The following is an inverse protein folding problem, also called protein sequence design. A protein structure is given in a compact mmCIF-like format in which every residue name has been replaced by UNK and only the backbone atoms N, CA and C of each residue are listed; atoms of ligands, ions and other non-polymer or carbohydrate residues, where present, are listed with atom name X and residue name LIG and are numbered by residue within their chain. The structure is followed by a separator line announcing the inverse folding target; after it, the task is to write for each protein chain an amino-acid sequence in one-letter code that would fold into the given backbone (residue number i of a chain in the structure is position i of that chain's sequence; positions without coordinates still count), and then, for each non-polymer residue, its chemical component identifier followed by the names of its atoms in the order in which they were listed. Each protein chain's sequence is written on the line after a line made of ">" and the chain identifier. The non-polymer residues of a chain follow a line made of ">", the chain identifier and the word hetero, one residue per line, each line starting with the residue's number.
data_IF_209252073045
#
_entry.id   IF_209252073045
#
_cell.length_a   1.000
_cell.length_b   1.000
_cell.length_c   1.000
_cell.angle_alpha   90.00
_cell.angle_beta   90.00
_cell.angle_gamma   90.00
#
_symmetry.space_group_name_H-M   'P 1'
#
loop_
_entity.id
_entity.type
_entity.pdbx_description
1 polymer ?
#
# COMPACT_ATOMS: atom_id res chain seq x y z
N UNK A 1 15.88 -7.30 -0.17
CA UNK A 1 15.39 -6.80 -2.07
C UNK A 1 14.27 -6.56 -2.41
N UNK A 2 13.24 -6.01 -2.45
CA UNK A 2 11.74 -6.27 -2.52
C UNK A 2 10.93 -5.81 -3.57
N UNK A 3 11.52 -4.83 -4.69
CA UNK A 3 11.36 -5.24 -5.70
C UNK A 3 12.00 -5.70 -6.76
N UNK A 4 11.78 -7.19 -7.63
CA UNK A 4 12.53 -7.56 -8.72
C UNK A 4 12.80 -6.85 -9.72
N UNK A 5 13.82 -7.35 -10.21
CA UNK A 5 14.59 -6.40 -11.37
C UNK A 5 13.60 -5.98 -12.38
N UNK A 6 12.33 -6.86 -12.58
CA UNK A 6 11.33 -7.06 -13.42
C UNK A 6 10.33 -6.34 -13.09
N UNK A 7 9.94 -5.63 -12.08
CA UNK A 7 9.38 -4.58 -11.48
C UNK A 7 10.32 -2.87 -11.33
N UNK A 8 11.31 -3.23 -11.27
CA UNK A 8 11.73 -1.94 -10.99
C UNK A 8 12.47 -1.99 -12.81
N UNK A 9 12.16 -2.47 -13.58
CA UNK A 9 12.35 -2.02 -15.29
C UNK A 9 11.36 -1.39 -15.75
N UNK A 10 10.00 -1.73 -15.27
CA UNK A 10 8.86 -1.34 -15.53
C UNK A 10 8.22 0.12 -14.70
N UNK A 11 8.64 -0.12 -13.54
CA UNK A 11 8.86 1.13 -13.03
C UNK A 11 9.80 2.51 -13.95
N UNK A 12 10.69 1.91 -13.82
CA UNK A 12 12.22 2.96 -14.54
C UNK A 12 11.27 3.78 -16.13
N UNK A 13 10.72 2.63 -16.87
CA UNK A 13 9.87 2.95 -17.84
C UNK A 13 8.50 4.00 -17.93
N UNK A 14 7.66 3.78 -16.94
CA UNK A 14 6.57 4.69 -16.01
C UNK A 14 6.62 5.65 -15.58
N UNK A 15 8.30 6.14 -14.81
CA UNK A 15 8.39 7.07 -14.09
C UNK A 15 8.57 8.87 -14.33
N UNK A 16 8.55 8.65 -15.95
CA UNK A 16 8.38 9.50 -16.71
C UNK A 16 7.39 10.18 -16.91
N UNK A 17 6.41 8.87 -17.15
CA UNK A 17 5.05 9.70 -17.28
C UNK A 17 3.97 9.76 -15.66
N UNK A 18 5.06 9.87 -14.88
CA UNK A 18 4.67 10.13 -13.37
C UNK A 18 4.48 11.79 -13.21
N UNK A 19 3.20 12.49 -12.11
CA UNK A 19 3.48 13.99 -11.93
C UNK A 19 3.16 13.84 -10.44
N UNK A 20 3.03 14.82 -10.25
CA UNK A 20 2.03 14.75 -8.37
C UNK A 20 1.02 14.62 -8.43
N UNK A 21 0.29 14.98 -9.83
CA UNK A 21 -1.34 14.06 -9.90
C UNK A 21 -1.01 12.98 -10.44
N UNK A 22 -0.13 12.00 -10.77
CA UNK A 22 -0.07 10.62 -11.44
C UNK A 22 1.12 9.84 -10.66
N UNK A 23 1.26 9.56 -9.59
CA UNK A 23 1.88 9.06 -8.67
C UNK A 23 1.71 7.38 -8.00
N UNK A 24 3.16 6.75 -8.51
CA UNK A 24 3.09 5.14 -7.53
C UNK A 24 2.91 5.15 -6.37
N UNK A 25 1.60 4.31 -5.52
CA UNK A 25 1.13 4.14 -4.38
C UNK A 25 0.98 2.86 -4.29
N UNK A 26 0.39 2.19 -3.13
CA UNK A 26 0.44 0.92 -3.07
C UNK A 26 0.79 0.02 -1.95
N UNK A 27 1.57 -1.04 -2.11
CA UNK A 27 2.47 -2.10 -1.31
C UNK A 27 4.03 -1.58 -1.91
N UNK A 28 4.12 -1.09 -2.97
CA UNK A 28 5.34 -0.79 -3.66
C UNK A 28 6.12 0.55 -3.05
N UNK A 29 5.36 1.22 -2.53
CA UNK A 29 6.13 2.51 -2.21
C UNK A 29 6.50 1.90 -0.65
N UNK A 30 5.88 1.26 0.24
CA UNK A 30 6.37 0.50 1.83
C UNK A 30 7.34 -0.40 1.63
N UNK A 31 7.76 -0.90 0.56
CA UNK A 31 8.48 -2.13 -0.11
C UNK A 31 9.77 -1.86 -1.05
N UNK A 32 10.08 -0.80 -0.76
CA UNK A 32 11.54 -0.10 -1.68
C UNK A 32 12.45 -0.52 -0.83
N UNK A 33 12.30 -0.86 0.32
CA UNK A 33 13.40 -0.56 1.72
C UNK A 33 14.16 -2.02 1.55
N UNK A 34 15.48 -2.25 1.93
CA UNK A 34 15.77 -3.71 1.60
C UNK A 34 15.27 -4.37 2.60
N UNK A 35 14.81 -4.63 3.80
CA UNK A 35 14.35 -4.82 4.92
C UNK A 35 12.73 -4.83 4.87
N UNK A 36 11.92 -5.05 3.46
CA UNK A 36 10.67 -5.69 3.67
C UNK A 36 10.47 -6.96 3.82
N UNK A 37 9.46 -7.08 4.54
CA UNK A 37 9.28 -9.01 4.94
C UNK A 37 8.38 -9.40 4.05
N UNK A 38 8.07 -8.75 2.06
CA UNK A 38 7.62 -10.36 1.18
C UNK A 38 8.03 -8.76 -0.05
N UNK A 39 7.77 -9.25 -0.93
CA UNK A 39 7.43 -8.89 -1.98
C UNK A 39 5.86 -8.13 -2.71
N UNK A 40 6.17 -6.99 -3.97
CA UNK A 40 5.11 -7.26 -4.28
C UNK A 40 4.67 -7.61 -5.52
N UNK A 41 3.08 -7.53 -5.56
CA UNK A 41 2.35 -8.40 -6.79
C UNK A 41 1.93 -7.86 -7.78
N UNK A 42 2.10 -6.43 -7.20
CA UNK A 42 1.21 -5.44 -8.32
C UNK A 42 2.20 -4.11 -8.18
N UNK A 43 1.90 -3.17 -9.17
CA UNK A 43 2.39 -2.15 -8.97
C UNK A 43 0.94 -1.64 -8.92
N UNK A 44 0.54 0.03 -8.33
CA UNK A 44 -0.40 0.99 -8.00
C UNK A 44 -0.10 2.39 -8.97
N UNK A 45 -0.69 2.95 -9.69
CA UNK A 45 -0.63 3.71 -10.09
C UNK A 45 -1.99 4.74 -9.61
N UNK A 46 -2.01 5.85 -8.95
CA UNK A 46 -2.67 6.48 -7.93
C UNK A 46 -2.96 7.75 -8.98
N UNK A 47 -4.20 8.58 -9.31
CA UNK A 47 -4.77 10.04 -9.53
C UNK A 47 -5.59 10.90 -9.06
N UNK A 48 -5.38 11.97 -9.34
CA UNK A 48 -6.42 12.70 -8.08
C UNK A 48 -7.84 13.18 -9.03
N UNK A 49 -7.61 12.81 -10.70
CA UNK A 49 -8.75 12.88 -10.96
C UNK A 49 -9.25 11.80 -12.05
N UNK A 50 -10.15 11.31 -11.79
CA UNK A 50 -10.66 10.21 -12.95
C UNK A 50 -10.44 10.13 -14.27
N UNK A 51 -10.94 11.60 -14.86
CA UNK A 51 -10.41 11.70 -16.03
C UNK A 51 -8.67 10.95 -16.94
N UNK A 52 -8.11 11.85 -15.72
CA UNK A 52 -6.55 11.44 -15.63
C UNK A 52 -6.25 9.36 -15.64
N UNK A 53 -7.44 9.05 -14.98
CA UNK A 53 -6.64 7.65 -15.27
C UNK A 53 -6.30 7.01 -16.25
N UNK A 54 -7.51 7.03 -17.14
CA UNK A 54 -7.86 6.21 -18.53
C UNK A 54 -6.36 6.75 -19.77
N UNK A 55 -6.12 8.15 -19.71
CA UNK A 55 -5.44 9.16 -20.14
C UNK A 55 -4.06 8.38 -19.76
N UNK A 56 -3.55 8.61 -18.23
CA UNK A 56 -2.57 7.92 -17.80
C UNK A 56 -2.05 6.29 -18.33
N UNK A 57 -3.04 5.61 -18.22
CA UNK A 57 -2.76 4.45 -18.53
C UNK A 57 -2.71 3.88 -20.00
N UNK A 58 -3.10 4.73 -21.06
CA UNK A 58 -3.06 4.69 -22.13
C UNK A 58 -1.46 4.79 -22.49
N UNK A 59 -1.29 6.26 -21.83
CA UNK A 59 0.33 6.74 -21.96
C UNK A 59 1.21 5.70 -21.77
N UNK A 60 0.63 5.12 -20.48
CA UNK A 60 1.73 4.10 -19.91
C UNK A 60 1.82 2.65 -20.74
N UNK A 61 0.42 2.10 -21.04
CA UNK A 61 0.98 0.78 -21.78
C UNK A 61 1.20 1.34 -23.28
N UNK A 62 1.38 2.99 -23.89
CA UNK A 62 2.07 3.27 -25.07
C UNK A 62 3.58 2.62 -25.14
N UNK A 63 4.15 3.30 -23.71
CA UNK A 63 5.24 3.18 -23.33
C UNK A 63 6.13 1.32 -23.12
N UNK A 64 5.06 1.01 -22.88
CA UNK A 64 5.21 -0.64 -22.32
C UNK A 64 5.45 -1.35 -23.73
N UNK A 65 4.25 -0.90 -24.89
CA UNK A 65 4.39 -1.69 -25.83
C UNK A 65 5.73 -1.38 -26.64
N UNK A 66 5.97 0.02 -27.10
CA UNK A 66 7.04 0.37 -27.66
C UNK A 66 8.26 -0.29 -26.93
N UNK A 67 8.58 -1.16 -25.48
CA UNK A 67 9.77 -1.71 -25.11
C UNK A 67 9.29 -3.02 -25.00
N UNK A 68 8.10 -3.48 -25.90
CA UNK A 68 7.94 -5.43 -26.31
C UNK A 68 7.79 -6.13 -24.86
N UNK A 69 6.25 -5.16 -23.98
CA UNK A 69 5.50 -5.60 -23.27
C UNK A 69 4.34 -6.17 -24.01
N UNK A 70 3.80 -6.88 -23.92
CA UNK A 70 2.46 -7.67 -24.28
C UNK A 70 1.51 -7.11 -22.81
N UNK A 71 0.09 -6.68 -23.24
CA UNK A 71 -0.29 -6.23 -22.33
C UNK A 71 -2.25 -6.73 -22.31
N UNK A 72 -2.00 -6.99 -21.09
CA UNK A 72 -3.94 -7.89 -21.47
C UNK A 72 -4.80 -6.80 -20.30
N UNK A 73 -5.69 -6.61 -20.65
CA UNK A 73 -6.59 -5.98 -20.05
C UNK A 73 -7.52 -6.66 -19.54
N UNK A 74 -8.18 -6.80 -17.87
CA UNK A 74 -8.51 -7.63 -17.17
C UNK A 74 -9.54 -6.61 -16.73
N UNK A 75 -9.55 -5.67 -16.38
CA UNK A 75 -11.06 -5.07 -16.12
C UNK A 75 -10.80 -3.40 -16.43
N UNK A 76 -11.78 -2.78 -16.98
CA UNK A 76 -11.78 -0.80 -17.29
C UNK A 76 -13.15 -0.41 -16.56
N UNK A 77 -12.71 0.47 -16.21
CA UNK A 77 -13.92 1.11 -15.55
C UNK A 77 -13.29 2.75 -15.14
N UNK A 78 -14.28 3.49 -15.11
CA UNK A 78 -14.09 4.68 -15.32
C UNK A 78 -13.09 5.29 -14.26
N UNK A 79 -13.22 4.96 -13.02
CA UNK A 79 -12.07 5.48 -11.64
C UNK A 79 -10.87 4.11 -11.82
N UNK A 80 -11.55 2.95 -12.55
CA UNK A 80 -10.23 1.53 -12.12
C UNK A 80 -10.35 0.98 -13.39
N UNK A 81 -8.65 0.85 -13.81
CA UNK A 81 -8.06 0.00 -15.23
C UNK A 81 -7.24 -0.71 -14.05
N UNK A 82 -7.29 -2.32 -14.90
CA UNK A 82 -6.48 -3.40 -14.41
C UNK A 82 -5.46 -3.91 -15.81
N UNK A 83 -4.27 -4.16 -15.74
CA UNK A 83 -4.22 -4.86 -17.06
C UNK A 83 -3.08 -6.20 -15.92
N UNK A 84 -2.37 -6.63 -17.05
CA UNK A 84 -1.21 -7.54 -16.69
C UNK A 84 -0.13 -7.41 -17.93
N UNK A 85 0.97 -6.74 -17.51
CA UNK A 85 2.28 -6.60 -18.60
C UNK A 85 2.93 -7.81 -18.53
N UNK A 86 3.49 -8.79 -19.39
CA UNK A 86 3.83 -9.77 -19.80
C UNK A 86 5.30 -9.62 -20.53
N UNK A 87 6.60 -9.87 -20.57
CA UNK A 87 7.73 -10.02 -21.33
C UNK A 87 8.90 -11.02 -20.56
N UNK A 88 9.03 -11.61 -22.10
CA UNK A 88 10.79 -12.80 -21.29
C UNK A 88 9.75 -14.08 -20.54
N UNK A 89 8.62 -14.12 -20.56
CA UNK A 89 7.80 -15.25 -19.19
C UNK A 89 7.95 -14.62 -18.08
N UNK A 90 8.04 -12.68 -17.69
CA UNK A 90 7.80 -12.89 -16.68
C UNK A 90 6.28 -12.04 -16.70
N UNK A 91 5.41 -12.14 -15.71
CA UNK A 91 4.23 -10.77 -16.09
C UNK A 91 4.21 -10.71 -14.63
N UNK A 92 3.62 -9.01 -14.66
CA UNK A 92 2.92 -8.33 -13.46
C UNK A 92 1.70 -7.75 -13.76
N UNK A 93 0.82 -7.86 -12.67
CA UNK A 93 -0.29 -6.61 -12.15
C UNK A 93 -0.01 -5.47 -12.44
N UNK A 94 -0.66 -4.15 -13.41
CA UNK A 94 -0.62 -2.80 -12.98
C UNK A 94 -2.63 -2.60 -13.17
N UNK A 95 -2.41 -2.02 -12.24
CA UNK A 95 -3.66 -0.89 -12.16
C UNK A 95 -3.53 0.54 -11.46
N UNK A 96 -4.40 0.78 -12.43
CA UNK A 96 -4.56 2.84 -11.93
C UNK A 96 -6.19 2.65 -11.69
N UNK A 97 -5.73 3.95 -10.69
CA UNK A 97 -6.81 3.75 -9.63
C UNK A 97 -7.09 5.50 -9.69
N UNK A 98 -8.13 6.03 -9.76
CA UNK A 98 -8.55 7.37 -8.69
C UNK A 98 -8.81 7.15 -7.31
N UNK A 99 -7.87 8.06 -7.00
CA UNK A 99 -7.38 8.26 -5.26
C UNK A 99 -8.37 9.25 -4.89
N UNK A 100 -8.59 9.18 -3.46
CA UNK A 100 -9.43 10.68 -2.92
C UNK A 100 -7.89 11.25 -2.29
N UNK A 101 -7.66 12.49 -2.55
CA UNK A 101 -7.00 13.78 -2.59
C UNK A 101 -6.82 13.98 -0.99
N UNK A 102 -6.77 13.24 0.05
CA UNK A 102 -6.98 13.36 1.45
C UNK A 102 -4.96 12.84 1.40
N UNK A 103 -4.19 13.44 1.80
CA UNK A 103 -2.99 13.26 2.13
C UNK A 103 -2.07 14.09 3.41
N UNK A 104 -1.39 13.48 4.00
CA UNK A 104 -0.69 13.82 5.55
C UNK A 104 0.15 14.93 4.59
N UNK A 105 0.75 14.50 3.58
CA UNK A 105 2.12 15.20 2.55
C UNK A 105 1.74 15.32 1.72
N UNK A 106 2.51 16.26 1.06
CA UNK A 106 2.53 16.03 -0.77
C UNK A 106 3.54 14.54 -1.14
N UNK A 107 2.95 14.33 -2.46
CA UNK A 107 3.29 13.23 -3.06
C UNK A 107 5.50 13.45 -3.19
N UNK A 108 6.27 12.62 -2.91
CA UNK A 108 7.37 13.08 -3.04
C UNK A 108 7.66 12.84 -4.25
N UNK A 109 8.87 13.35 -4.82
CA UNK A 109 9.61 12.60 -6.26
C UNK A 109 10.71 11.32 -6.13
N UNK A 110 11.00 10.13 -6.75
CA UNK A 110 11.73 9.56 -6.56
C UNK A 110 12.40 8.94 -7.69
N UNK A 111 13.60 8.27 -7.86
CA UNK A 111 14.57 8.29 -8.71
C UNK A 111 13.86 6.98 -9.13
N UNK A 112 13.24 6.08 -9.25
CA UNK A 112 12.97 4.79 -9.29
C UNK A 112 11.46 5.19 -10.01
N UNK A 113 10.60 5.42 -9.28
CA UNK A 113 9.45 5.73 -9.43
C UNK A 113 8.77 6.86 -10.66
N UNK A 114 9.31 7.89 -10.31
CA UNK A 114 9.26 8.98 -10.66
C UNK A 114 8.96 10.62 -10.14
N UNK A 115 7.42 9.88 -9.70
CA UNK A 115 6.71 10.57 -8.61
C UNK A 115 6.24 9.51 -7.52
N UNK A 116 5.68 8.95 -6.12
CA UNK A 116 5.53 8.31 -5.01
C UNK A 116 4.20 8.80 -4.06
N UNK A 117 3.53 8.01 -3.58
CA UNK A 117 3.06 8.52 -2.33
C UNK A 117 4.39 8.63 -0.70
N UNK A 118 4.31 9.88 -0.22
CA UNK A 118 5.18 10.05 1.06
C UNK A 118 4.50 8.73 2.04
N UNK A 119 5.60 7.81 2.60
CA UNK A 119 5.41 6.97 3.13
C UNK A 119 4.51 6.69 4.53
N UNK A 120 4.34 7.77 4.99
CA UNK A 120 3.08 7.83 6.13
C UNK A 120 1.69 7.86 5.37
N UNK A 121 1.57 7.92 4.24
CA UNK A 121 0.44 8.35 3.63
C UNK A 121 0.20 6.48 2.86
N UNK A 122 1.01 6.11 2.22
CA UNK A 122 0.79 4.55 1.98
C UNK A 122 0.47 3.52 3.67
N UNK A 123 1.53 4.62 4.57
CA UNK A 123 1.28 3.55 5.88
C UNK A 123 -0.53 3.21 6.15
N UNK A 124 -0.63 4.49 6.65
CA UNK A 124 -1.96 4.64 6.86
C UNK A 124 -3.55 4.28 5.57
N UNK A 125 -2.79 4.36 4.42
CA UNK A 125 -4.35 3.32 3.71
C UNK A 125 -4.00 1.73 4.04
N UNK A 126 -3.04 1.39 4.24
CA UNK A 126 -2.48 -0.03 4.96
C UNK A 126 -3.28 -0.36 5.82
N UNK A 127 -3.56 0.33 7.07
CA UNK A 127 -4.40 0.41 7.88
C UNK A 127 -6.11 0.15 7.37
N UNK A 128 -6.47 1.19 6.78
CA UNK A 128 -8.06 1.13 6.30
C UNK A 128 -7.85 -0.18 5.35
N UNK A 129 -6.82 -0.70 4.07
CA UNK A 129 -6.83 -1.60 3.86
C UNK A 129 -7.26 -2.89 4.31
N UNK A 130 -6.82 -3.18 5.77
CA UNK A 130 -6.83 -4.19 6.12
C UNK A 130 -8.10 -3.84 7.16
N UNK A 131 -8.48 -2.99 7.69
CA UNK A 131 -9.96 -2.47 8.26
C UNK A 131 -11.04 -2.62 7.10
N UNK A 132 -11.01 -2.60 5.49
CA UNK A 132 -11.72 -2.66 4.66
C UNK A 132 -11.91 -4.40 4.08
N UNK A 133 -10.79 -5.00 4.08
CA UNK A 133 -10.52 -6.16 3.69
C UNK A 133 -10.12 -7.35 4.48
N UNK A 134 -10.36 -8.83 3.76
CA UNK A 134 -9.60 -9.56 4.79
C UNK A 134 -8.60 -10.24 3.93
N UNK A 135 -7.13 -9.10 3.61
CA UNK A 135 -6.35 -10.14 3.05
C UNK A 135 -4.69 -10.46 3.79
N UNK A 136 -4.31 -11.38 3.38
CA UNK A 136 -3.14 -11.42 4.31
C UNK A 136 -2.18 -10.83 4.12
N UNK A 137 -1.42 -10.27 2.73
CA UNK A 137 -0.54 -9.08 3.02
C UNK A 137 -0.58 -7.84 3.19
N UNK A 138 -1.80 -7.53 3.50
CA UNK A 138 -1.88 -6.04 4.70
C UNK A 138 -1.87 -6.05 6.20
N UNK A 139 -2.18 -7.23 6.58
CA UNK A 139 -1.79 -8.19 8.05
C UNK A 139 -0.23 -8.07 8.00
N UNK A 140 0.82 -8.84 7.10
CA UNK A 140 2.26 -8.52 7.33
C UNK A 140 2.51 -7.12 7.22
N UNK A 141 1.81 -6.50 6.21
CA UNK A 141 2.29 -4.61 6.09
C UNK A 141 2.35 -4.02 7.37
N UNK A 142 1.07 -3.92 7.92
CA UNK A 142 0.87 -3.71 9.14
C UNK A 142 1.59 -4.06 10.34
N UNK A 143 1.65 -5.32 10.42
CA UNK A 143 3.01 -5.79 11.56
C UNK A 143 4.41 -5.14 11.30
N UNK A 144 4.51 -4.89 9.89
CA UNK A 144 6.24 -4.61 10.09
C UNK A 144 6.06 -3.28 9.33
N UNK A 145 5.09 -2.12 9.64
CA UNK A 145 4.86 -0.96 9.94
C UNK A 145 4.94 -0.77 11.36
N UNK A 146 4.35 -1.42 12.27
CA UNK A 146 4.49 -1.43 13.79
C UNK A 146 5.77 -1.44 14.28
N UNK A 147 6.27 -1.85 13.75
CA UNK A 147 7.85 -2.63 14.33
C UNK A 147 8.88 -2.01 13.64
N UNK A 148 8.91 -1.08 12.58
CA UNK A 148 9.85 -0.52 11.65
C UNK A 148 9.32 1.18 11.28
N UNK A 149 7.97 1.65 11.76
CA UNK A 149 8.06 3.10 11.04
C UNK A 149 6.97 3.74 12.09
N UNK A 150 5.64 3.63 12.19
CA UNK A 150 5.12 4.39 13.29
C UNK A 150 4.12 2.76 13.97
N UNK A 151 3.88 3.32 15.31
CA UNK A 151 2.93 2.37 16.16
C UNK A 151 1.76 2.12 15.46
N UNK A 152 1.32 0.95 15.55
CA UNK A 152 -0.49 0.85 15.31
C UNK A 152 -1.12 1.80 15.47
N UNK A 153 -1.19 1.96 16.94
CA UNK A 153 -2.13 3.25 17.75
C UNK A 153 -2.15 4.68 16.85
N UNK A 154 -0.95 4.39 16.25
CA UNK A 154 -0.17 5.54 15.69
C UNK A 154 -1.32 5.66 14.08
N UNK A 155 -0.74 4.71 13.88
CA UNK A 155 -1.43 4.75 12.05
C UNK A 155 -2.56 4.70 12.54
N UNK A 156 -3.65 4.14 13.00
CA UNK A 156 -5.12 3.55 13.15
C UNK A 156 -5.72 5.56 14.15
N UNK A 157 -4.79 6.43 14.70
CA UNK A 157 -4.96 7.87 14.93
C UNK A 157 -5.32 8.30 13.75
N UNK A 158 -4.15 8.61 12.86
CA UNK A 158 -3.58 9.12 11.37
C UNK A 158 -5.33 8.57 10.39
N UNK A 159 -5.60 7.37 10.13
CA UNK A 159 -6.31 6.98 9.40
C UNK A 159 -7.77 7.43 9.69
N UNK A 160 -8.29 7.56 10.85
CA UNK A 160 -9.15 8.48 11.18
C UNK A 160 -9.88 9.89 10.07
N UNK A 161 -8.16 10.34 10.21
CA UNK A 161 -8.37 11.81 9.97
C UNK A 161 -8.65 11.54 8.12
N UNK A 162 -7.90 10.72 7.56
CA UNK A 162 -8.27 9.92 5.86
C UNK A 162 -10.05 9.69 5.86
N UNK A 163 -10.00 8.64 6.34
CA UNK A 163 -11.72 8.18 6.48
C UNK A 163 -12.35 8.47 7.66
N UNK A 164 -13.05 9.65 7.74
CA UNK A 164 -13.89 9.95 8.49
C UNK A 164 -15.58 9.30 9.18
N UNK A 165 -15.36 7.62 8.50
CA UNK A 165 -16.35 6.93 8.93
C UNK A 165 -15.78 6.28 9.88
N UNK A 166 -14.64 6.71 10.61
CA UNK A 166 -13.76 5.63 11.56
C UNK A 166 -13.96 6.15 13.03
N UNK A 167 -14.17 5.72 13.46
CA UNK A 167 -13.17 6.16 15.19
C UNK A 167 -12.16 5.28 15.33
N UNK A 168 -10.67 6.02 16.13
CA UNK A 168 -10.13 4.75 16.31
C UNK A 168 -9.86 3.84 17.29
N UNK A 169 -11.08 3.39 18.15
CA UNK A 169 -11.30 2.34 18.33
C UNK A 169 -11.68 1.16 17.33
N UNK A 170 -12.87 1.93 16.78
CA UNK A 170 -13.99 1.12 15.77
C UNK A 170 -12.98 0.42 14.38
N UNK A 171 -11.96 1.69 14.03
CA UNK A 171 -10.90 0.94 12.91
C UNK A 171 -10.36 -0.15 14.01
N UNK A 172 -9.76 -0.04 15.18
CA UNK A 172 -9.12 -0.61 16.16
C UNK A 172 -9.59 -2.37 15.90
N UNK A 173 -10.73 -2.68 16.06
CA UNK A 173 -11.89 -3.55 16.02
C UNK A 173 -11.90 -4.32 14.77
N UNK A 174 -11.77 -3.34 13.84
CA UNK A 174 -11.91 -4.02 12.13
C UNK A 174 -10.78 -4.84 11.90
N UNK A 175 -9.54 -4.04 12.38
CA UNK A 175 -8.14 -4.90 12.23
C UNK A 175 -7.94 -6.11 12.59
N UNK A 176 -8.97 -6.11 14.36
CA UNK A 176 -8.67 -7.62 14.67
C UNK A 176 -9.74 -8.51 13.84
N UNK A 177 -10.83 -8.20 13.53
CA UNK A 177 -11.88 -9.10 13.12
C UNK A 177 -11.24 -9.23 11.61
N UNK A 178 -10.45 -8.65 10.77
CA UNK A 178 -10.11 -8.90 9.19
C UNK A 178 -8.57 -9.64 9.41
N UNK A 179 -8.10 -9.81 10.76
CA UNK A 179 -6.72 -10.42 10.91
C UNK A 179 -6.60 -12.08 11.36
N UNK A 180 -7.82 -12.52 11.13
CA UNK A 180 -7.92 -14.29 11.39
C UNK A 180 -7.62 -14.69 9.91
N UNK A 181 -6.31 -15.31 10.17
CA UNK A 181 -5.51 -16.01 9.21
C UNK A 181 -5.03 -17.60 9.28
N UNK A 182 -5.03 -18.42 8.42
CA UNK A 182 -4.15 -19.77 8.66
C UNK A 182 -2.78 -19.60 7.92
N UNK A 183 -2.34 -20.65 8.58
CA UNK A 183 -0.93 -20.57 8.05
C UNK A 183 -0.46 -20.90 6.79
N UNK A 184 -1.47 -21.44 5.79
CA UNK A 184 -1.32 -22.18 4.83
C UNK A 184 -1.81 -20.67 3.53
N UNK A 185 -2.78 -20.02 4.00
CA UNK A 185 -2.79 -18.13 3.81
C UNK A 185 -1.58 -17.50 3.47
N UNK A 186 -0.79 -17.69 5.00
CA UNK A 186 0.75 -16.76 4.73
C UNK A 186 1.25 -17.63 4.33
N UNK A 187 1.53 -18.89 3.99
CA UNK A 187 2.57 -19.36 3.05
C UNK A 187 2.42 -19.38 1.34
N UNK A 188 1.02 -18.69 1.46
CA UNK A 188 0.68 -18.26 -0.18
C UNK A 188 1.58 -17.26 -0.65
N UNK A 189 2.13 -16.46 0.32
CA UNK A 189 2.91 -14.90 0.13
C UNK A 189 3.97 -15.56 -0.23
N UNK A 190 4.54 -14.11 -1.30
CA UNK A 190 5.85 -14.45 -1.17
C UNK A 190 6.44 -13.40 -0.40
N UNK A 191 6.84 -14.06 0.80
CA UNK A 191 7.75 -14.19 1.97
C UNK A 191 9.40 -13.81 1.68
N UNK A 192 10.16 -12.78 2.29
CA UNK A 192 11.47 -12.55 2.12
C UNK A 192 12.36 -13.24 2.96
N UNK A 193 11.53 -13.87 3.96
CA UNK A 193 12.16 -14.56 5.18
C UNK A 193 10.33 -15.08 5.61
N UNK A 194 10.69 -16.54 6.08
CA UNK A 194 9.47 -17.61 6.22
C UNK A 194 8.95 -16.76 7.93
N UNK A 195 7.79 -16.73 7.71
CA UNK A 195 7.28 -16.26 8.93
C UNK A 195 5.98 -17.70 9.54
N UNK A 196 5.76 -17.57 10.75
CA UNK A 196 4.97 -18.72 11.49
C UNK A 196 3.48 -17.62 11.80
N UNK A 197 2.63 -18.24 11.38
CA UNK A 197 1.13 -17.45 12.34
C UNK A 197 1.31 -17.19 13.37
N UNK A 198 1.73 -18.67 14.62
CA UNK A 198 1.74 -18.14 16.01
C UNK A 198 2.61 -17.16 16.15
N UNK A 199 3.78 -16.79 15.39
CA UNK A 199 4.44 -15.45 16.10
C UNK A 199 4.19 -14.09 15.91
N UNK A 200 3.78 -14.19 13.75
CA UNK A 200 2.75 -13.32 13.82
C UNK A 200 1.37 -13.05 14.39
N UNK A 201 0.57 -14.13 14.88
CA UNK A 201 -0.41 -13.85 16.18
C UNK A 201 -0.05 -12.95 17.80
N UNK A 202 1.46 -13.30 18.04
CA UNK A 202 1.78 -12.94 19.32
C UNK A 202 2.14 -11.07 19.34
N UNK A 203 2.93 -11.11 17.95
CA UNK A 203 3.50 -9.16 17.38
C UNK A 203 2.07 -9.03 17.41
N UNK A 204 0.84 -9.33 16.76
CA UNK A 204 -0.39 -8.99 16.58
C UNK A 204 -1.38 -8.40 17.98
N UNK A 205 -1.18 -9.60 18.69
CA UNK A 205 -1.75 -8.87 20.58
C UNK A 205 -0.96 -7.77 21.06
N UNK A 206 0.40 -8.20 20.95
CA UNK A 206 0.85 -6.99 21.48
C UNK A 206 1.06 -5.21 21.03
N UNK A 207 0.78 -5.83 19.60
CA UNK A 207 0.27 -4.41 18.52
C UNK A 207 -1.11 -3.44 19.11
N UNK A 208 -2.33 -4.69 19.21
CA UNK A 208 -3.15 -4.38 19.42
C UNK A 208 -3.15 -3.77 21.17
N UNK A 209 -2.24 -4.11 22.16
CA UNK A 209 -2.09 -4.08 23.63
C UNK A 209 -2.13 -2.77 23.43
N UNK A 210 -0.47 -2.21 22.86
CA UNK A 210 0.04 -1.08 22.74
C UNK A 210 -0.97 0.24 22.33
N UNK A 211 -1.59 -0.15 21.15
CA UNK A 211 -2.42 0.85 20.11
C UNK A 211 -3.98 1.33 21.06
N UNK A 212 -4.23 0.02 22.17
CA UNK A 212 -5.24 0.56 23.18
C UNK A 212 -4.71 1.19 24.06
N UNK A 213 -3.46 1.47 24.46
CA UNK A 213 -2.91 2.20 25.54
C UNK A 213 -3.11 3.53 24.86
N UNK A 214 -2.35 3.36 23.87
CA UNK A 214 -2.22 5.08 23.11
C UNK A 214 -3.43 5.45 23.40
N UNK A 215 -4.32 4.87 22.00
CA UNK A 215 -5.76 5.63 22.17
C UNK A 215 -6.45 6.19 23.78
N UNK A 216 -5.92 5.53 24.35
CA UNK A 216 -6.88 5.85 25.12
C UNK A 216 -6.01 7.39 25.70
N UNK A 217 -5.14 7.34 25.58
CA UNK A 217 -3.88 8.60 26.31
C UNK A 217 -4.05 10.11 25.23
N UNK A 218 -4.57 9.92 24.03
CA UNK A 218 -4.16 10.63 23.26
C UNK A 218 -5.72 12.09 23.12
N UNK A 219 -5.60 12.96 22.66
CA UNK A 219 -6.77 13.96 22.88
C UNK A 219 -7.51 13.94 21.84
N UNK A 220 -8.88 14.06 22.18
CA UNK A 220 -10.04 13.53 21.56
C UNK A 220 -10.54 14.70 20.39
N UNK A 221 -9.79 15.49 20.32
CA UNK A 221 -9.87 16.85 19.49
C UNK A 221 -8.72 16.34 18.48
N UNK A 222 -7.70 15.55 18.79
CA UNK A 222 -6.39 15.36 17.67
C UNK A 222 -7.45 14.35 17.01
N UNK A 223 -7.96 13.67 16.78
CA UNK A 223 -8.49 12.49 16.05
C UNK A 223 -8.28 12.99 14.70
N UNK A 224 -7.63 11.73 13.61
CA UNK A 224 -6.72 12.23 12.62
C UNK A 224 -5.77 12.83 12.51
N UNK A 225 -5.30 13.72 13.34
CA UNK A 225 -3.38 13.67 13.28
C UNK A 225 -2.66 12.80 13.13
N UNK A 226 -1.88 12.96 12.66
CA UNK A 226 -0.37 12.43 12.29
C UNK A 226 0.97 12.38 13.39
N UNK A 227 0.69 11.47 14.54
CA UNK A 227 1.85 11.84 15.15
C UNK A 227 3.14 10.80 14.42
N UNK A 228 4.27 11.87 14.88
CA UNK A 228 5.86 11.17 14.22
C UNK A 228 6.15 10.58 15.33
N UNK A 229 6.62 9.37 15.59
CA UNK A 229 7.09 9.01 16.80
C UNK A 229 8.35 9.68 16.81
N UNK A 230 8.78 10.06 17.86
CA UNK A 230 10.41 10.98 17.99
C UNK A 230 11.43 9.35 19.01
#
# INVERSE_FOLDING_TARGET
>A
MPLSAFQQSILRLLAQNRSPESYVAGATVLHQIPDSPRFSDDLDMFHDVEDSVARSAAFDVAVLDANGFAIEWILRQPAYLRAIAAKEGQSLRLEWAQDSAFRFFPVEQDELCGYRLHRADAATSKVLALAGRREARDFIDVLHLDSSYLSLGALCWAACGKDQGYTPDFLLDQLNRNAAFTQEEIQRLDLAVPQTLPDLKRQWCAAMERAGRLLTALPADEVGCLYLDR
#
